data_IF_350599043928
#
_entry.id   IF_350599043928
#
_cell.length_a   1.000
_cell.length_b   1.000
_cell.length_c   1.000
_cell.angle_alpha   90.00
_cell.angle_beta   90.00
_cell.angle_gamma   90.00
#
_symmetry.space_group_name_H-M   'P 1'
#
loop_
_entity.id
_entity.type
_entity.pdbx_description
1 polymer ?
#
# COMPACT_ATOMS: atom_id res chain seq x y z
N UNK A 1 11.49 -17.68 -31.30
CA UNK A 1 11.09 -17.37 -29.91
C UNK A 1 11.45 -18.75 -29.16
N UNK A 2 11.04 -19.54 -29.10
CA UNK A 2 11.28 -21.34 -28.41
C UNK A 2 12.61 -21.10 -27.58
N UNK A 3 13.63 -21.03 -28.87
CA UNK A 3 15.05 -21.60 -28.74
C UNK A 3 15.89 -20.05 -27.68
N UNK A 4 15.75 -18.88 -27.81
CA UNK A 4 15.18 -17.97 -26.77
C UNK A 4 14.86 -17.93 -25.27
N UNK A 5 13.73 -18.60 -25.32
CA UNK A 5 13.29 -19.19 -23.63
C UNK A 5 14.18 -20.60 -23.10
N UNK A 6 14.20 -20.84 -23.97
CA UNK A 6 15.25 -22.29 -23.45
C UNK A 6 16.65 -21.84 -23.21
N UNK A 7 17.32 -21.06 -23.75
CA UNK A 7 18.48 -20.13 -23.35
C UNK A 7 18.61 -19.68 -22.07
N UNK A 8 17.21 -18.61 -21.76
CA UNK A 8 17.31 -18.29 -20.73
C UNK A 8 16.98 -18.97 -19.52
N UNK A 9 16.44 -20.04 -19.74
CA UNK A 9 15.64 -20.83 -18.64
C UNK A 9 16.98 -21.40 -18.35
N UNK A 10 18.14 -22.17 -19.23
CA UNK A 10 19.14 -22.69 -18.73
C UNK A 10 19.95 -21.68 -18.08
N UNK A 11 20.11 -20.34 -18.30
CA UNK A 11 20.92 -19.23 -17.71
C UNK A 11 20.61 -19.22 -16.28
N UNK A 12 19.11 -19.23 -16.28
CA UNK A 12 18.17 -19.03 -14.87
C UNK A 12 18.40 -20.49 -13.79
N UNK A 13 18.47 -21.08 -14.63
CA UNK A 13 19.08 -22.46 -13.56
C UNK A 13 20.30 -22.47 -13.03
N UNK A 14 21.53 -22.23 -14.08
CA UNK A 14 22.71 -21.93 -13.36
C UNK A 14 22.86 -21.31 -12.87
N UNK A 15 22.34 -19.69 -12.67
CA UNK A 15 22.33 -19.07 -11.89
C UNK A 15 21.91 -19.33 -10.51
N UNK A 16 20.93 -20.13 -10.39
CA UNK A 16 20.01 -20.67 -9.23
C UNK A 16 21.26 -21.78 -8.39
N UNK A 17 21.81 -22.81 -9.43
CA UNK A 17 22.53 -23.98 -8.99
C UNK A 17 23.81 -23.39 -8.46
N UNK A 18 24.44 -22.18 -8.61
CA UNK A 18 25.67 -21.58 -8.35
C UNK A 18 25.39 -20.46 -7.35
N UNK A 19 24.23 -20.07 -6.43
CA UNK A 19 23.71 -19.92 -4.86
C UNK A 19 24.17 -20.38 -4.00
N UNK A 20 24.20 -21.49 -4.55
CA UNK A 20 24.56 -22.71 -3.10
C UNK A 20 26.23 -22.91 -2.58
N UNK A 21 26.81 -22.58 -4.04
CA UNK A 21 28.72 -23.18 -3.85
C UNK A 21 29.04 -21.23 -3.73
N UNK A 22 29.68 -21.01 -2.63
CA UNK A 22 30.44 -19.89 -2.82
C UNK A 22 32.10 -20.07 -2.92
N UNK A 23 31.96 -20.62 -4.02
CA UNK A 23 33.33 -20.86 -4.98
C UNK A 23 33.56 -19.64 -5.64
N UNK A 24 33.41 -18.19 -5.53
CA UNK A 24 33.69 -17.08 -6.39
C UNK A 24 34.97 -17.25 -7.26
N UNK A 25 34.44 -17.43 -8.38
CA UNK A 25 35.56 -17.29 -9.50
C UNK A 25 36.17 -15.94 -9.98
N UNK A 26 37.01 -15.68 -10.08
CA UNK A 26 38.10 -14.93 -10.56
C UNK A 26 38.42 -14.93 -11.92
N UNK A 27 38.85 -13.88 -12.62
CA UNK A 27 39.24 -13.93 -13.92
C UNK A 27 41.64 -13.47 -13.66
N UNK A 28 42.40 -14.56 -13.62
CA UNK A 28 43.82 -14.43 -13.84
C UNK A 28 44.57 -14.42 -14.84
N UNK A 29 44.83 -13.10 -15.00
CA UNK A 29 45.40 -11.97 -16.19
C UNK A 29 47.05 -12.98 -15.83
N UNK A 30 47.06 -13.64 -15.52
CA UNK A 30 48.86 -14.69 -15.44
C UNK A 30 48.41 -15.66 -16.61
N UNK A 31 46.64 -16.09 -16.41
CA UNK A 31 46.50 -17.38 -16.95
C UNK A 31 45.57 -17.14 -17.76
N UNK A 32 44.79 -16.47 -18.15
CA UNK A 32 44.00 -15.98 -19.38
C UNK A 32 42.38 -16.84 -19.04
N UNK A 33 42.42 -17.34 -17.63
CA UNK A 33 41.73 -17.75 -17.57
C UNK A 33 41.10 -17.55 -16.20
N UNK A 34 39.62 -18.64 -16.20
CA UNK A 34 38.89 -18.11 -14.64
C UNK A 34 39.38 -19.54 -13.82
N UNK A 35 39.53 -18.73 -12.45
CA UNK A 35 40.26 -19.81 -12.03
C UNK A 35 39.64 -19.76 -10.25
N UNK A 36 39.03 -20.63 -9.38
CA UNK A 36 38.56 -20.30 -8.48
C UNK A 36 39.04 -19.83 -7.41
N UNK A 37 38.44 -18.83 -6.90
CA UNK A 37 39.04 -18.28 -5.38
C UNK A 37 39.74 -19.31 -4.56
N UNK A 38 39.33 -20.05 -4.30
CA UNK A 38 39.60 -21.13 -3.37
C UNK A 38 40.91 -21.91 -3.91
N UNK A 39 41.38 -21.60 -5.27
CA UNK A 39 42.29 -22.34 -5.51
C UNK A 39 43.86 -21.28 -5.46
N UNK A 40 43.33 -20.35 -5.52
CA UNK A 40 44.81 -19.16 -4.76
C UNK A 40 45.61 -19.09 -3.29
N UNK A 41 46.46 -19.62 -3.50
CA UNK A 41 47.05 -19.82 -2.03
C UNK A 41 46.99 -18.36 -0.96
N UNK A 42 46.95 -17.27 -1.77
CA UNK A 42 46.95 -16.10 -1.07
C UNK A 42 45.39 -15.82 -0.48
N UNK A 43 44.74 -16.04 -0.91
CA UNK A 43 43.21 -16.16 -0.73
C UNK A 43 42.96 -17.54 0.39
N UNK A 44 43.54 -18.15 0.33
CA UNK A 44 42.86 -19.68 1.09
C UNK A 44 43.70 -19.03 2.40
N UNK A 45 44.82 -18.48 2.49
CA UNK A 45 45.91 -18.33 3.33
C UNK A 45 44.36 -17.37 4.70
N UNK A 46 44.45 -16.22 3.74
CA UNK A 46 43.56 -14.97 4.33
C UNK A 46 42.32 -14.89 4.82
N UNK A 47 41.46 -16.62 3.94
CA UNK A 47 40.11 -16.94 4.65
C UNK A 47 40.30 -17.70 5.76
N UNK A 48 41.83 -18.53 5.98
CA UNK A 48 42.32 -19.17 6.98
C UNK A 48 42.51 -17.87 8.03
N UNK A 49 42.85 -16.82 8.11
CA UNK A 49 43.22 -15.75 8.99
C UNK A 49 42.07 -15.43 9.61
N UNK A 50 40.68 -15.10 8.87
CA UNK A 50 40.03 -14.14 8.57
C UNK A 50 39.20 -15.51 9.97
N UNK A 51 39.03 -17.16 9.07
CA UNK A 51 38.19 -17.66 9.77
C UNK A 51 39.13 -17.69 11.52
N UNK A 52 40.54 -18.25 11.37
CA UNK A 52 41.19 -18.17 12.69
C UNK A 52 40.58 -16.80 13.83
N UNK A 53 40.75 -15.35 12.88
CA UNK A 53 39.98 -14.28 13.81
C UNK A 53 38.73 -14.23 14.10
N UNK A 54 37.71 -14.63 13.24
CA UNK A 54 36.58 -15.07 13.74
C UNK A 54 35.98 -16.59 15.32
N UNK A 55 37.43 -17.15 14.85
CA UNK A 55 37.35 -18.31 15.57
C UNK A 55 38.13 -17.75 17.62
N UNK A 56 38.87 -17.01 17.21
CA UNK A 56 39.86 -15.80 18.24
C UNK A 56 38.99 -15.11 18.88
N UNK A 57 37.88 -14.46 18.22
CA UNK A 57 36.88 -13.81 18.55
C UNK A 57 35.67 -15.09 19.01
N UNK A 58 36.24 -15.36 20.28
CA UNK A 58 35.70 -16.36 21.64
C UNK A 58 34.66 -15.65 21.55
N UNK A 59 33.11 -16.41 21.60
CA UNK A 59 32.25 -16.70 22.49
C UNK A 59 32.89 -15.78 23.59
N UNK A 60 32.98 -14.85 24.21
CA UNK A 60 33.14 -14.53 25.73
C UNK A 60 32.19 -15.62 26.35
N UNK A 61 32.63 -16.22 27.25
CA UNK A 61 31.78 -16.97 27.86
C UNK A 61 30.93 -15.54 29.09
N UNK A 62 29.63 -15.84 29.32
CA UNK A 62 29.39 -14.79 29.88
C UNK A 62 28.97 -15.32 31.37
N UNK A 63 28.89 -16.31 31.73
CA UNK A 63 28.81 -16.83 33.16
C UNK A 63 28.63 -16.67 34.13
N UNK A 64 28.08 -16.45 34.96
CA UNK A 64 27.56 -15.70 36.45
C UNK A 64 27.89 -13.95 35.63
N UNK A 65 28.30 -13.64 35.15
CA UNK A 65 27.17 -12.02 34.33
C UNK A 65 25.86 -11.95 34.50
N UNK A 66 25.64 -11.01 35.58
CA UNK A 66 23.88 -9.99 35.69
C UNK A 66 24.23 -9.41 34.31
N UNK A 67 23.03 -9.58 33.67
CA UNK A 67 22.54 -8.32 32.51
C UNK A 67 20.84 -7.83 33.31
N UNK A 68 21.40 -6.64 33.58
CA UNK A 68 19.91 -5.72 33.67
C UNK A 68 19.61 -5.04 32.78
N UNK A 69 18.18 -5.32 32.13
CA UNK A 69 17.74 -5.11 31.06
C UNK A 69 16.41 -3.63 30.95
N UNK A 70 16.54 -2.64 30.86
CA UNK A 70 15.37 -1.70 31.23
C UNK A 70 14.07 -1.50 30.13
N UNK A 71 12.63 -1.84 30.49
CA UNK A 71 12.03 -1.20 29.69
C UNK A 71 10.57 -1.14 30.19
N UNK A 72 9.89 -0.39 29.95
CA UNK A 72 8.39 -0.22 30.12
C UNK A 72 7.34 -1.40 29.85
N UNK A 73 6.37 -1.65 30.29
CA UNK A 73 5.68 -2.80 29.36
C UNK A 73 4.76 -2.48 28.24
N UNK A 74 4.72 -3.07 27.47
CA UNK A 74 3.92 -3.23 25.92
C UNK A 74 3.59 -4.66 25.50
N UNK A 75 2.55 -4.17 25.14
CA UNK A 75 1.93 -5.42 25.05
C UNK A 75 2.58 -6.67 23.48
N UNK A 76 2.59 -7.74 23.77
CA UNK A 76 3.04 -8.66 22.95
C UNK A 76 4.58 -8.07 22.55
N UNK A 77 5.25 -7.13 22.72
CA UNK A 77 6.35 -6.91 22.78
C UNK A 77 6.99 -7.37 24.02
N UNK A 78 6.91 -6.64 25.05
CA UNK A 78 7.36 -6.77 26.54
C UNK A 78 6.33 -6.98 27.72
N UNK A 79 5.67 -8.16 27.95
CA UNK A 79 5.05 -8.21 29.05
C UNK A 79 5.54 -8.47 30.17
N UNK A 80 5.29 -7.75 31.35
CA UNK A 80 5.59 -8.34 32.87
C UNK A 80 4.69 -9.19 33.67
N UNK A 81 5.37 -10.09 34.31
CA UNK A 81 4.73 -10.69 35.05
C UNK A 81 5.38 -11.49 36.31
N UNK A 82 4.84 -11.93 37.20
CA UNK A 82 5.09 -12.51 37.95
C UNK A 82 5.79 -11.44 39.11
N UNK A 83 4.97 -10.31 39.25
CA UNK A 83 5.69 -9.32 40.32
C UNK A 83 6.74 -8.59 39.57
N UNK A 84 7.03 -8.49 38.19
CA UNK A 84 7.59 -7.70 37.10
C UNK A 84 8.94 -8.42 37.14
N UNK A 85 9.22 -9.53 37.63
CA UNK A 85 10.32 -10.49 38.02
C UNK A 85 10.37 -10.85 36.60
N UNK A 86 9.28 -11.33 36.05
CA UNK A 86 9.76 -11.96 34.51
C UNK A 86 9.19 -11.00 33.28
N UNK A 87 9.74 -11.08 32.36
CA UNK A 87 8.72 -10.96 31.13
C UNK A 87 8.76 -11.78 30.19
N UNK A 88 7.61 -11.61 29.03
CA UNK A 88 7.17 -12.20 28.35
C UNK A 88 6.93 -11.60 26.70
N UNK A 89 6.94 -12.18 25.56
CA UNK A 89 6.53 -11.05 24.26
C UNK A 89 8.33 -11.60 23.41
N UNK A 90 7.68 -10.89 22.12
CA UNK A 90 8.85 -10.85 21.23
C UNK A 90 10.45 -11.39 22.04
N UNK A 91 10.74 -9.46 22.25
CA UNK A 91 11.45 -9.19 23.17
C UNK A 91 12.05 -9.90 24.33
N UNK A 92 11.25 -9.70 24.75
CA UNK A 92 11.56 -11.15 25.89
C UNK A 92 12.04 -12.27 26.09
N UNK A 93 11.20 -12.74 25.21
CA UNK A 93 11.40 -14.06 24.80
C UNK A 93 13.03 -14.60 24.23
N UNK A 94 13.37 -12.97 23.27
CA UNK A 94 14.60 -13.35 22.64
C UNK A 94 15.39 -12.87 23.58
N UNK A 95 15.27 -12.10 24.98
CA UNK A 95 16.32 -12.03 25.89
C UNK A 95 17.02 -13.03 26.48
N UNK A 96 15.80 -14.14 27.10
CA UNK A 96 15.52 -15.54 27.48
C UNK A 96 16.80 -16.43 26.42
N UNK A 97 16.25 -16.49 25.81
CA UNK A 97 16.98 -17.28 24.57
C UNK A 97 18.68 -17.11 24.55
N UNK A 98 19.10 -15.83 24.84
CA UNK A 98 20.46 -15.04 24.50
C UNK A 98 20.83 -15.56 26.17
N UNK A 99 20.47 -15.56 27.35
CA UNK A 99 20.65 -15.47 28.57
C UNK A 99 20.91 -17.34 28.91
N UNK A 100 20.08 -18.25 28.09
CA UNK A 100 20.51 -19.91 27.80
C UNK A 100 21.62 -19.91 26.74
N UNK A 101 21.66 -19.22 25.62
CA UNK A 101 22.66 -19.60 25.11
C UNK A 101 23.60 -18.89 24.95
N UNK A 102 23.90 -17.64 26.08
CA UNK A 102 25.48 -17.50 26.59
C UNK A 102 25.64 -17.67 27.65
N UNK A 103 24.95 -18.41 28.90
CA UNK A 103 25.04 -19.08 30.09
C UNK A 103 24.61 -17.57 30.63
N UNK A 104 24.68 -16.31 30.80
CA UNK A 104 24.19 -15.29 31.97
C UNK A 104 23.09 -15.41 32.07
N UNK A 105 23.03 -14.58 33.97
CA UNK A 105 21.82 -14.26 34.09
C UNK A 105 21.09 -12.95 34.22
N UNK A 106 19.72 -13.24 33.27
CA UNK A 106 18.70 -11.97 32.47
C UNK A 106 17.95 -11.28 33.59
N UNK A 107 18.45 -10.10 34.35
CA UNK A 107 17.35 -9.73 34.92
C UNK A 107 16.46 -8.62 34.30
N UNK A 108 15.36 -8.75 33.76
CA UNK A 108 14.21 -7.60 33.72
C UNK A 108 14.15 -6.16 34.58
N UNK A 109 13.66 -5.36 34.35
CA UNK A 109 13.54 -4.49 34.99
C UNK A 109 12.65 -2.88 34.19
N UNK A 110 11.28 -3.58 34.88
CA UNK A 110 10.10 -2.56 34.31
C UNK A 110 10.56 -0.83 35.31
N UNK A 111 10.82 0.07 34.06
CA UNK A 111 10.36 0.98 34.46
C UNK A 111 8.38 1.90 34.49
N UNK A 112 8.07 2.72 35.64
CA UNK A 112 6.55 3.36 35.48
C UNK A 112 6.45 3.96 34.50
N UNK A 113 7.78 5.16 34.08
CA UNK A 113 7.79 5.70 33.36
C UNK A 113 8.11 5.63 31.73
N UNK A 114 6.93 5.96 30.81
CA UNK A 114 6.71 5.27 29.60
C UNK A 114 7.68 6.54 28.82
N UNK A 115 8.63 6.87 29.19
CA UNK A 115 9.53 7.93 28.50
C UNK A 115 10.89 6.85 28.27
N UNK A 116 11.15 7.32 26.30
CA UNK A 116 11.97 6.36 26.20
C UNK A 116 13.45 7.55 26.58
N UNK A 117 13.52 7.99 26.77
CA UNK A 117 14.34 9.57 26.92
C UNK A 117 14.82 10.82 26.21
N UNK A 118 15.27 11.74 26.47
CA UNK A 118 15.63 12.90 25.63
C UNK A 118 16.93 13.41 25.90
N UNK A 119 17.37 14.23 25.60
CA UNK A 119 18.61 14.94 25.86
C UNK A 119 18.67 16.11 26.51
N UNK A 120 18.48 16.33 27.29
CA UNK A 120 18.65 17.83 28.16
C UNK A 120 19.33 18.80 27.88
N UNK A 121 19.22 19.85 27.99
CA UNK A 121 20.44 20.85 28.03
C UNK A 121 21.52 20.75 28.70
N UNK A 122 21.21 20.57 29.85
CA UNK A 122 22.41 19.90 30.66
C UNK A 122 23.25 18.94 30.12
N UNK A 123 23.20 18.23 28.63
CA UNK A 123 23.70 17.14 28.52
C UNK A 123 23.71 15.86 29.26
N UNK A 124 22.71 15.22 30.16
CA UNK A 124 21.92 14.51 30.38
C UNK A 124 21.17 13.57 30.10
N UNK A 125 20.21 12.66 30.26
CA UNK A 125 18.97 12.10 29.47
C UNK A 125 18.62 11.61 30.16
N UNK A 126 16.98 11.73 30.01
CA UNK A 126 15.91 11.11 30.80
C UNK A 126 14.99 9.82 30.71
N UNK A 127 14.29 9.18 31.09
CA UNK A 127 13.77 8.42 30.55
C UNK A 127 15.18 6.65 30.70
N UNK A 128 14.76 6.29 29.95
CA UNK A 128 14.93 4.29 29.52
C UNK A 128 16.80 4.66 29.34
N UNK A 129 17.07 5.75 28.87
CA UNK A 129 18.18 6.12 28.27
C UNK A 129 19.08 6.93 29.54
N UNK A 130 18.40 7.61 30.16
CA UNK A 130 18.73 8.15 31.41
C UNK A 130 19.08 6.73 32.47
N UNK A 131 18.43 6.22 32.29
CA UNK A 131 18.59 4.82 33.54
C UNK A 131 19.94 4.18 33.33
N UNK A 132 20.65 4.12 31.67
CA UNK A 132 21.20 2.96 30.98
C UNK A 132 22.56 4.08 31.22
N UNK A 133 22.72 5.80 31.45
CA UNK A 133 23.76 6.47 30.91
C UNK A 133 23.57 6.73 33.13
N UNK A 134 23.19 6.47 33.79
CA UNK A 134 23.65 6.90 35.18
C UNK A 134 23.48 5.03 35.79
N UNK A 135 23.81 3.91 34.71
CA UNK A 135 24.83 3.06 35.43
C UNK A 135 23.34 1.80 36.59
N UNK A 136 22.30 2.70 36.29
CA UNK A 136 20.69 1.58 36.95
C UNK A 136 20.93 0.24 36.46
N UNK A 137 20.95 0.35 35.16
CA UNK A 137 20.45 -0.84 33.75
C UNK A 137 21.58 -0.81 32.88
N UNK A 138 22.10 -2.23 32.06
CA UNK A 138 23.18 -2.18 31.23
C UNK A 138 22.57 -2.13 30.17
N UNK A 139 21.45 -2.20 29.73
CA UNK A 139 20.61 -2.60 28.42
C UNK A 139 19.37 -2.23 28.39
N UNK A 140 18.52 -2.08 27.21
CA UNK A 140 17.19 -1.22 26.93
C UNK A 140 16.84 -3.11 25.93
N UNK A 141 15.87 -3.30 26.57
CA UNK A 141 15.36 -4.57 25.90
C UNK A 141 14.74 -4.05 24.42
N UNK A 142 14.35 -3.15 24.26
CA UNK A 142 14.27 -2.34 22.82
C UNK A 142 14.24 -1.29 22.53
N UNK A 143 14.91 -0.95 21.45
CA UNK A 143 15.22 0.81 20.84
C UNK A 143 15.33 0.42 19.31
N UNK A 144 14.59 1.66 19.00
CA UNK A 144 15.44 2.02 17.60
C UNK A 144 16.48 2.82 17.35
N UNK A 145 17.37 2.82 15.97
CA UNK A 145 18.29 3.37 16.38
C UNK A 145 18.14 4.59 15.72
N UNK A 146 18.31 5.25 16.48
CA UNK A 146 18.66 6.98 16.95
C UNK A 146 20.14 7.63 16.50
N UNK A 147 20.21 8.55 15.72
CA UNK A 147 21.38 8.99 15.45
C UNK A 147 21.69 9.96 17.17
N UNK A 148 20.57 10.62 17.46
CA UNK A 148 20.81 11.75 18.84
C UNK A 148 20.85 10.21 20.03
N UNK A 149 20.81 9.72 19.66
CA UNK A 149 21.54 8.49 21.29
C UNK A 149 22.43 7.78 21.12
N UNK A 150 23.09 8.17 19.97
CA UNK A 150 24.14 7.58 19.62
C UNK A 150 25.45 7.59 20.39
N UNK A 151 25.60 8.97 20.62
CA UNK A 151 26.74 9.28 21.90
C UNK A 151 26.59 9.06 23.32
N UNK A 152 25.02 7.80 23.56
CA UNK A 152 25.03 7.95 25.17
C UNK A 152 25.24 5.94 24.81
N UNK A 153 24.74 5.48 23.93
CA UNK A 153 24.44 4.20 23.96
C UNK A 153 24.76 3.72 22.45
N UNK A 154 25.25 2.24 22.65
CA UNK A 154 25.89 1.85 21.92
C UNK A 154 24.33 0.49 21.37
N UNK A 155 24.15 0.26 20.07
CA UNK A 155 23.26 -0.21 19.55
C UNK A 155 23.85 -1.99 19.24
N UNK A 156 23.13 -3.15 19.36
CA UNK A 156 23.13 -4.38 18.85
C UNK A 156 23.16 -4.55 17.09
N UNK A 157 23.56 -5.28 16.76
CA UNK A 157 22.89 -6.04 15.37
C UNK A 157 21.76 -5.61 14.88
N UNK A 158 21.17 -5.11 13.96
CA UNK A 158 19.65 -4.57 13.72
C UNK A 158 19.14 -6.24 13.91
N UNK A 159 17.84 -6.31 14.65
CA UNK A 159 17.11 -7.30 14.84
C UNK A 159 16.02 -7.56 13.52
N UNK A 160 15.56 -6.38 12.90
CA UNK A 160 14.43 -6.10 11.77
C UNK A 160 14.47 -5.00 11.74
N UNK A 161 13.97 -4.18 10.70
CA UNK A 161 13.19 -3.65 9.81
C UNK A 161 12.30 -2.91 10.19
N UNK A 162 11.69 -1.89 10.44
CA UNK A 162 10.37 -1.24 10.81
C UNK A 162 10.28 -0.22 9.98
N UNK A 163 8.55 0.62 9.56
CA UNK A 163 8.68 1.31 8.67
C UNK A 163 7.53 2.06 9.61
N UNK A 164 7.49 3.56 9.62
CA UNK A 164 6.34 4.54 10.22
C UNK A 164 4.95 4.17 8.93
N UNK A 165 3.38 4.18 9.56
CA UNK A 165 2.63 4.59 8.98
C UNK A 165 1.40 5.41 9.12
N UNK A 166 0.88 5.94 8.57
CA UNK A 166 -0.45 6.33 9.16
C UNK A 166 -1.76 5.35 8.64
N UNK A 167 -2.06 4.94 9.90
CA UNK A 167 -3.03 4.05 9.78
C UNK A 167 -4.55 4.59 10.23
N UNK A 168 -5.67 4.38 8.88
CA UNK A 168 -6.75 4.45 9.13
C UNK A 168 -7.38 3.87 8.66
N UNK A 169 -9.07 3.70 9.04
CA UNK A 169 -10.09 3.13 8.67
C UNK A 169 -10.61 3.53 6.75
N UNK A 170 -10.64 2.63 5.82
CA UNK A 170 -10.54 2.95 4.52
C UNK A 170 -12.02 3.76 4.31
N UNK A 171 -12.14 4.69 4.20
CA UNK A 171 -13.23 5.64 3.71
C UNK A 171 -13.56 5.26 2.12
N UNK A 172 -14.54 4.13 2.38
CA UNK A 172 -15.13 4.29 0.46
C UNK A 172 -15.96 5.19 0.07
N UNK A 173 -15.21 6.45 -0.35
CA UNK A 173 -15.79 7.24 -1.03
C UNK A 173 -16.11 7.01 -2.31
N UNK A 174 -16.99 6.49 -2.99
CA UNK A 174 -17.60 6.21 -4.12
C UNK A 174 -17.55 7.49 -5.36
N UNK A 175 -16.76 7.92 -6.12
CA UNK A 175 -16.74 8.99 -7.14
C UNK A 175 -18.32 8.63 -8.07
N UNK A 176 -18.97 9.43 -8.17
CA UNK A 176 -20.31 9.53 -8.61
C UNK A 176 -20.17 9.98 -9.87
N UNK A 177 -18.97 10.44 -10.39
CA UNK A 177 -18.64 10.80 -11.55
C UNK A 177 -17.87 9.16 -12.32
N UNK A 178 -17.97 8.08 -11.47
CA UNK A 178 -17.28 7.04 -11.95
C UNK A 178 -17.61 6.38 -13.80
N UNK A 179 -19.14 6.76 -14.38
CA UNK A 179 -19.55 6.56 -15.31
C UNK A 179 -18.76 7.32 -16.37
N UNK A 180 -18.34 8.66 -16.41
CA UNK A 180 -17.68 9.27 -17.45
C UNK A 180 -16.44 9.09 -17.10
N UNK A 181 -15.68 8.40 -16.20
CA UNK A 181 -14.30 7.97 -16.02
C UNK A 181 -13.70 6.65 -16.51
N UNK A 182 -15.00 5.69 -17.14
CA UNK A 182 -15.19 4.00 -17.82
C UNK A 182 -13.77 4.07 -19.32
N UNK A 183 -14.27 5.60 -19.65
CA UNK A 183 -12.96 5.62 -20.90
C UNK A 183 -12.31 6.85 -20.72
N UNK A 184 -11.08 6.95 -21.01
CA UNK A 184 -10.52 8.36 -20.64
C UNK A 184 -10.85 9.10 -22.25
N UNK A 185 -10.61 10.55 -21.56
CA UNK A 185 -11.39 11.60 -22.80
C UNK A 185 -11.01 11.19 -23.79
N UNK A 186 -9.94 11.03 -24.22
CA UNK A 186 -9.35 10.83 -25.88
C UNK A 186 -9.99 9.56 -26.36
N UNK A 187 -10.52 8.51 -25.52
CA UNK A 187 -11.20 7.23 -26.31
C UNK A 187 -13.19 7.77 -26.17
N UNK A 188 -13.48 8.65 -25.68
CA UNK A 188 -14.71 9.19 -25.74
C UNK A 188 -14.90 10.23 -27.18
N UNK A 189 -13.95 11.15 -27.38
CA UNK A 189 -13.75 11.86 -28.17
C UNK A 189 -13.68 10.90 -29.63
N UNK A 190 -12.79 9.84 -29.75
CA UNK A 190 -12.47 9.03 -30.81
C UNK A 190 -14.03 8.07 -31.31
N UNK A 191 -14.35 7.78 -30.33
CA UNK A 191 -15.86 7.20 -29.99
C UNK A 191 -17.14 8.06 -30.96
N UNK A 192 -17.03 9.03 -30.16
CA UNK A 192 -18.03 10.30 -31.04
C UNK A 192 -17.28 10.32 -32.55
N UNK A 193 -16.35 10.95 -32.49
CA UNK A 193 -15.88 11.39 -33.71
C UNK A 193 -16.09 10.15 -35.10
N UNK A 194 -15.92 8.92 -34.39
CA UNK A 194 -15.99 7.50 -35.73
C UNK A 194 -17.52 7.67 -35.76
N UNK A 195 -18.34 7.67 -34.50
CA UNK A 195 -19.53 8.16 -34.79
C UNK A 195 -20.46 8.41 -35.72
N UNK A 196 -20.10 10.24 -35.78
CA UNK A 196 -20.22 11.39 -36.55
C UNK A 196 -19.94 11.01 -38.24
N UNK A 197 -18.53 10.50 -38.29
CA UNK A 197 -17.83 10.03 -39.57
C UNK A 197 -18.99 9.04 -40.55
N UNK A 198 -19.12 7.82 -39.62
CA UNK A 198 -19.98 6.44 -40.23
C UNK A 198 -21.71 7.12 -40.59
N UNK A 199 -21.71 8.02 -39.58
CA UNK A 199 -22.92 8.76 -39.86
C UNK A 199 -23.49 9.43 -41.09
N UNK A 200 -22.54 10.23 -41.39
CA UNK A 200 -22.58 11.00 -42.39
C UNK A 200 -21.54 9.92 -43.97
N UNK A 201 -20.87 9.23 -43.64
CA UNK A 201 -20.59 8.60 -44.92
C UNK A 201 -21.90 7.22 -45.03
N UNK A 202 -22.95 7.01 -44.20
CA UNK A 202 -23.80 6.78 -44.63
C UNK A 202 -24.65 7.72 -45.42
N UNK A 203 -24.83 8.79 -45.02
CA UNK A 203 -26.16 9.92 -45.71
C UNK A 203 -25.59 9.94 -47.58
N UNK A 204 -23.83 10.45 -47.32
CA UNK A 204 -23.24 10.65 -48.47
C UNK A 204 -23.73 9.73 -49.94
N UNK A 205 -23.31 8.24 -49.57
CA UNK A 205 -23.10 6.73 -50.25
C UNK A 205 -24.30 7.19 -50.54
N UNK A 206 -26.15 6.68 -49.61
CA UNK A 206 -27.38 7.31 -50.07
C UNK A 206 -27.24 8.03 -50.81
N UNK A 207 -27.13 9.19 -51.34
CA UNK A 207 -27.25 10.16 -52.95
C UNK A 207 -26.04 9.47 -54.01
N UNK A 208 -25.41 8.29 -53.66
CA UNK A 208 -24.64 8.00 -54.97
C UNK A 208 -25.40 7.05 -55.91
N UNK A 209 -26.23 7.67 -57.24
CA UNK A 209 -26.95 6.59 -58.04
C UNK A 209 -26.04 5.47 -58.38
N UNK A 210 -27.01 3.87 -57.71
CA UNK A 210 -26.28 2.84 -58.58
C UNK A 210 -27.23 2.25 -59.52
N UNK A 211 -26.70 1.44 -60.27
CA UNK A 211 -26.96 1.66 -61.40
C UNK A 211 -28.55 0.50 -61.46
N UNK A 212 -28.80 0.77 -62.94
CA UNK A 212 -30.35 1.14 -63.42
C UNK A 212 -31.55 -0.48 -62.95
N UNK A 213 -30.88 -1.34 -62.51
CA UNK A 213 -31.30 -2.50 -63.00
C UNK A 213 -32.41 -3.42 -61.09
N UNK A 214 -32.53 -2.24 -60.08
CA UNK A 214 -33.05 -2.89 -58.78
C UNK A 214 -34.31 -1.72 -58.65
N UNK A 215 -34.26 -0.79 -59.68
CA UNK A 215 -35.60 0.45 -59.48
C UNK A 215 -37.38 0.18 -59.09
N UNK A 216 -37.32 -0.91 -58.98
CA UNK A 216 -38.72 -1.32 -58.05
C UNK A 216 -38.88 -1.21 -56.70
N UNK A 217 -38.18 -0.94 -55.87
CA UNK A 217 -38.07 -1.12 -54.11
C UNK A 217 -38.52 0.59 -54.41
N UNK A 218 -39.11 0.72 -53.57
CA UNK A 218 -39.43 1.88 -52.86
C UNK A 218 -38.59 3.25 -52.23
N UNK A 219 -37.95 3.98 -53.18
CA UNK A 219 -36.67 4.65 -52.73
C UNK A 219 -36.96 5.76 -51.74
N UNK A 220 -37.11 4.98 -50.24
CA UNK A 220 -37.04 5.91 -49.44
C UNK A 220 -35.89 6.70 -49.00
N UNK A 221 -36.07 8.26 -49.00
CA UNK A 221 -34.82 8.73 -48.87
C UNK A 221 -34.89 9.50 -47.61
N UNK A 222 -34.27 8.91 -47.09
CA UNK A 222 -33.78 9.43 -45.45
C UNK A 222 -32.45 10.64 -45.40
N UNK A 223 -33.19 10.94 -44.67
CA UNK A 223 -32.67 11.88 -43.73
C UNK A 223 -31.34 11.85 -43.04
N UNK A 224 -30.55 13.35 -42.84
CA UNK A 224 -29.51 12.85 -42.01
C UNK A 224 -29.32 12.72 -40.22
N UNK A 225 -30.85 13.02 -40.34
CA UNK A 225 -31.21 12.49 -38.87
C UNK A 225 -31.24 11.10 -38.65
N UNK A 226 -32.16 10.74 -39.46
CA UNK A 226 -32.53 9.13 -39.68
C UNK A 226 -30.93 8.60 -39.37
N UNK A 227 -30.27 8.39 -40.50
CA UNK A 227 -28.25 7.93 -40.20
C UNK A 227 -28.16 8.04 -38.75
N UNK A 228 -28.22 9.49 -38.12
CA UNK A 228 -28.11 9.47 -37.11
C UNK A 228 -28.44 8.79 -35.80
N UNK A 229 -29.88 8.95 -35.78
CA UNK A 229 -30.69 8.15 -34.88
C UNK A 229 -30.41 6.56 -35.72
N UNK A 230 -29.93 6.14 -36.62
CA UNK A 230 -29.73 4.49 -36.21
C UNK A 230 -28.55 4.02 -36.30
N UNK A 231 -27.77 5.06 -36.90
CA UNK A 231 -26.31 5.27 -36.12
C UNK A 231 -26.18 4.54 -34.65
N UNK A 232 -26.72 6.03 -33.82
CA UNK A 232 -26.88 5.56 -32.21
C UNK A 232 -27.89 4.52 -31.56
N UNK A 233 -29.06 4.07 -32.43
CA UNK A 233 -29.58 2.52 -32.17
C UNK A 233 -28.99 1.42 -31.89
N UNK A 234 -27.89 1.16 -33.06
CA UNK A 234 -26.79 0.28 -33.44
C UNK A 234 -25.72 0.20 -32.22
N UNK A 235 -25.85 1.53 -31.77
CA UNK A 235 -24.70 1.48 -30.25
C UNK A 235 -25.20 1.50 -29.27
N UNK A 236 -26.68 1.09 -29.14
CA UNK A 236 -27.29 0.93 -27.96
C UNK A 236 -27.61 -0.48 -28.14
N UNK A 237 -27.32 -0.96 -28.67
CA UNK A 237 -27.44 -2.67 -29.13
C UNK A 237 -28.65 -3.15 -29.73
N UNK A 238 -29.47 -2.15 -30.90
CA UNK A 238 -30.99 -2.32 -30.82
C UNK A 238 -30.94 -2.93 -32.62
N UNK A 239 -30.63 -4.59 -32.44
CA UNK A 239 -30.58 -4.87 -33.80
C UNK A 239 -31.75 -4.77 -34.74
N UNK A 240 -32.32 -4.06 -34.87
CA UNK A 240 -33.38 -3.25 -35.97
C UNK A 240 -32.71 -2.59 -36.35
N UNK A 241 -32.22 -3.21 -38.00
CA UNK A 241 -32.26 -2.18 -39.24
C UNK A 241 -33.38 -2.24 -40.55
N UNK A 242 -33.90 -1.60 -40.82
CA UNK A 242 -34.78 -0.88 -41.91
C UNK A 242 -34.35 -2.08 -42.78
N UNK A 243 -34.69 -2.89 -43.90
CA UNK A 243 -34.05 -3.28 -45.16
C UNK A 243 -33.75 -2.20 -45.74
N UNK A 244 -34.54 -1.24 -46.24
CA UNK A 244 -34.30 -0.09 -47.06
C UNK A 244 -32.51 0.40 -47.03
N UNK A 245 -32.10 0.23 -45.41
CA UNK A 245 -31.20 0.55 -44.95
C UNK A 245 -29.66 -0.26 -45.37
N UNK A 246 -30.54 -1.69 -45.12
CA UNK A 246 -29.06 -2.83 -45.28
C UNK A 246 -29.35 -3.41 -47.12
N UNK A 247 -29.73 -3.40 -47.72
CA UNK A 247 -29.61 -3.40 -49.06
C UNK A 247 -28.55 -2.77 -49.76
N UNK A 248 -28.94 -1.30 -49.49
CA UNK A 248 -28.27 -0.35 -50.33
C UNK A 248 -26.36 -0.81 -50.16
N UNK A 249 -25.85 -0.67 -49.07
CA UNK A 249 -24.71 -1.16 -48.06
C UNK A 249 -24.40 -1.60 -47.19
N UNK A 250 -24.27 -3.14 -47.77
CA UNK A 250 -24.66 -4.27 -46.82
C UNK A 250 -22.60 -3.93 -46.10
N UNK A 251 -21.33 -3.90 -46.66
CA UNK A 251 -20.29 -3.54 -46.05
C UNK A 251 -20.32 -2.33 -44.86
N UNK A 252 -21.04 -1.14 -45.05
CA UNK A 252 -21.07 0.05 -44.01
C UNK A 252 -22.04 -0.58 -42.92
N UNK A 253 -22.51 -0.93 -43.13
CA UNK A 253 -23.88 -1.65 -42.10
C UNK A 253 -23.16 -2.73 -41.24
N UNK A 254 -22.27 -3.72 -41.91
CA UNK A 254 -21.76 -4.39 -41.42
C UNK A 254 -20.78 -4.04 -40.22
N UNK A 255 -19.50 -3.03 -40.82
CA UNK A 255 -18.67 -2.35 -40.53
C UNK A 255 -19.56 -1.65 -38.59
N UNK A 256 -20.46 -0.75 -39.32
CA UNK A 256 -21.03 0.26 -38.49
C UNK A 256 -21.78 -1.04 -36.93
N UNK A 257 -22.35 -2.07 -36.92
CA UNK A 257 -22.54 -2.87 -36.30
C UNK A 257 -20.94 -3.84 -35.79
N UNK A 258 -19.88 -4.19 -36.06
CA UNK A 258 -19.39 -4.54 -35.49
C UNK A 258 -18.13 -3.00 -34.33
N UNK A 259 -18.47 -2.16 -34.99
CA UNK A 259 -17.87 -1.06 -34.43
C UNK A 259 -18.71 -1.04 -32.98
N UNK A 260 -20.30 -0.70 -33.53
CA UNK A 260 -20.94 -0.39 -32.39
C UNK A 260 -20.78 -1.36 -31.03
N UNK A 261 -20.86 -2.53 -31.47
CA UNK A 261 -20.84 -4.25 -31.03
C UNK A 261 -19.06 -3.92 -30.15
N UNK A 262 -18.07 -3.46 -30.49
CA UNK A 262 -16.78 -3.43 -29.87
C UNK A 262 -17.06 -2.65 -28.85
N UNK A 263 -17.83 -1.46 -29.12
CA UNK A 263 -17.88 -0.15 -28.30
C UNK A 263 -18.90 -0.50 -27.41
N UNK A 264 -19.74 -1.31 -27.15
CA UNK A 264 -20.78 -1.94 -25.90
C UNK A 264 -19.69 -3.27 -25.10
N UNK A 265 -18.75 -3.96 -26.14
CA UNK A 265 -18.25 -5.27 -25.28
C UNK A 265 -17.02 -4.49 -24.38
N UNK A 266 -16.47 -3.15 -24.50
CA UNK A 266 -15.83 -3.05 -24.13
C UNK A 266 -16.23 -1.69 -23.13
N UNK A 267 -17.36 -1.15 -23.41
CA UNK A 267 -17.96 -0.50 -22.02
C UNK A 267 -18.56 -1.55 -20.79
N UNK A 268 -19.29 -2.59 -21.26
CA UNK A 268 -19.52 -3.43 -20.41
C UNK A 268 -18.59 -4.04 -19.55
N UNK A 269 -17.05 -4.38 -20.31
CA UNK A 269 -16.16 -5.12 -19.47
C UNK A 269 -15.59 -3.99 -18.74
N UNK A 270 -15.23 -2.48 -18.98
CA UNK A 270 -15.36 -1.75 -17.94
C UNK A 270 -15.99 -1.50 -17.07
N UNK A 271 -17.51 -1.73 -17.25
CA UNK A 271 -18.08 -1.32 -16.55
C UNK A 271 -18.58 -2.38 -15.30
N UNK A 272 -18.21 -3.83 -15.56
CA UNK A 272 -17.93 -5.20 -14.87
C UNK A 272 -16.51 -4.62 -14.02
N UNK A 273 -15.56 -4.28 -14.22
CA UNK A 273 -14.10 -4.69 -13.52
C UNK A 273 -14.34 -3.00 -12.34
N UNK A 274 -15.20 -2.23 -13.07
CA UNK A 274 -15.26 -1.18 -11.95
C UNK A 274 -16.14 -1.11 -11.14
N UNK A 275 -17.11 -2.03 -11.17
CA UNK A 275 -18.42 -2.51 -10.07
C UNK A 275 -17.66 -3.47 -9.21
N UNK A 276 -16.65 -4.51 -9.72
CA UNK A 276 -16.46 -5.50 -9.02
C UNK A 276 -15.05 -4.71 -8.49
N UNK A 277 -13.88 -4.23 -8.62
CA UNK A 277 -12.98 -3.52 -8.26
C UNK A 277 -12.74 -2.06 -7.35
N UNK A 278 -13.23 -2.56 -6.02
CA UNK A 278 -13.32 -1.11 -5.45
C UNK A 278 -11.97 -0.54 -4.72
N UNK A 279 -11.74 0.28 -5.88
CA UNK A 279 -10.38 1.26 -5.83
C UNK A 279 -10.33 2.22 -4.55
N UNK A 280 -9.40 1.99 -3.40
CA UNK A 280 -9.66 2.86 -2.34
C UNK A 280 -8.89 3.75 -2.20
N UNK A 281 -9.73 4.94 -2.82
CA UNK A 281 -9.46 6.32 -3.14
C UNK A 281 -8.68 7.01 -1.48
N UNK A 282 -7.62 7.11 -0.66
CA UNK A 282 -7.65 7.20 -0.20
C UNK A 282 -7.12 8.56 -0.06
N UNK A 283 -7.71 8.85 1.33
CA UNK A 283 -8.05 10.72 1.36
C UNK A 283 -6.59 11.99 1.13
N UNK A 284 -6.06 11.36 1.21
CA UNK A 284 -4.28 11.66 1.68
C UNK A 284 -3.73 11.06 1.36
N UNK A 285 -2.41 11.30 0.60
CA UNK A 285 -1.06 10.54 0.25
C UNK A 285 0.16 10.94 1.69
N UNK A 286 0.10 12.37 2.46
CA UNK A 286 1.31 12.55 3.28
C UNK A 286 0.70 13.01 4.77
N UNK A 287 1.33 13.51 5.55
CA UNK A 287 0.59 13.92 6.46
C UNK A 287 0.10 15.54 6.58
N UNK A 288 0.67 16.37 5.58
CA UNK A 288 0.24 17.69 5.14
C UNK A 288 -1.43 17.28 4.76
N UNK A 289 -1.12 16.54 3.59
CA UNK A 289 -2.45 15.84 3.36
C UNK A 289 -3.92 15.71 3.90
N UNK A 290 -2.97 15.05 4.93
CA UNK A 290 -4.24 14.77 6.23
C UNK A 290 -4.68 15.74 6.77
N UNK A 291 -4.01 16.61 7.23
CA UNK A 291 -4.40 18.05 7.58
C UNK A 291 -5.41 18.55 6.79
N UNK A 292 -5.06 18.99 5.66
CA UNK A 292 -5.60 19.99 4.82
C UNK A 292 -7.13 18.96 4.36
N UNK A 293 -6.97 18.05 4.01
CA UNK A 293 -7.97 17.56 2.96
C UNK A 293 -9.18 16.66 4.19
N UNK A 294 -9.00 16.07 5.08
CA UNK A 294 -9.53 15.72 6.22
C UNK A 294 -9.84 16.38 7.18
N UNK A 295 -10.51 16.10 8.29
CA UNK A 295 -11.20 16.49 9.83
C UNK A 295 -10.28 15.75 11.13
N UNK A 296 -9.60 14.71 9.81
CA UNK A 296 -9.10 13.89 11.42
C UNK A 296 -8.27 14.24 12.30
N UNK A 297 -8.75 13.70 13.45
CA UNK A 297 -7.22 13.30 14.43
C UNK A 297 -6.30 12.93 14.30
N UNK A 298 -5.06 13.19 14.67
CA UNK A 298 -4.14 12.33 14.22
C UNK A 298 -3.58 11.81 15.56
N UNK A 299 -3.52 10.72 16.14
CA UNK A 299 -3.18 9.95 17.30
C UNK A 299 -1.45 9.67 17.01
N UNK A 300 -1.06 9.56 17.92
CA UNK A 300 0.79 9.85 17.99
C UNK A 300 1.33 9.17 19.56
N UNK A 301 2.14 8.12 19.51
CA UNK A 301 3.05 8.31 20.64
C UNK A 301 3.76 9.12 21.56
N UNK A 302 3.30 9.49 22.96
CA UNK A 302 4.03 10.19 23.57
C UNK A 302 5.54 9.84 24.28
N UNK A 303 6.46 10.72 23.97
CA UNK A 303 7.84 9.64 24.43
C UNK A 303 8.26 9.80 23.64
N UNK A 304 7.78 9.10 22.11
CA UNK A 304 8.71 8.74 20.88
C UNK A 304 9.36 9.85 20.09
N UNK A 305 10.26 9.72 19.41
CA UNK A 305 11.16 10.82 18.52
C UNK A 305 9.88 11.37 17.66
N UNK A 306 8.84 10.58 17.37
CA UNK A 306 7.85 11.34 16.46
C UNK A 306 7.37 12.53 17.26
N UNK A 307 6.86 12.32 18.85
CA UNK A 307 6.39 13.61 19.50
C UNK A 307 7.16 14.95 19.22
N UNK A 308 8.63 14.49 19.24
CA UNK A 308 9.60 15.38 19.25
C UNK A 308 10.06 15.99 17.71
N UNK A 309 9.52 15.35 16.95
CA UNK A 309 9.62 15.75 15.35
C UNK A 309 8.44 16.32 15.06
N UNK A 310 7.10 15.92 15.77
CA UNK A 310 5.90 16.75 15.25
C UNK A 310 5.65 17.90 15.95
N UNK A 311 5.99 17.72 17.45
CA UNK A 311 6.51 18.85 17.90
C UNK A 311 7.38 20.23 17.55
N UNK A 312 7.93 20.03 16.77
CA UNK A 312 9.02 20.77 16.29
C UNK A 312 8.57 21.47 14.85
N UNK A 313 8.36 20.36 14.36
CA UNK A 313 7.70 20.80 12.82
C UNK A 313 6.61 21.62 13.01
N UNK A 314 5.66 21.54 13.88
CA UNK A 314 4.72 22.26 13.71
C UNK A 314 4.57 23.53 14.71
N UNK A 315 5.40 23.64 16.00
CA UNK A 315 5.61 24.74 17.06
C UNK A 315 6.04 25.85 16.61
N UNK A 316 6.92 26.20 15.75
CA UNK A 316 7.28 27.29 15.15
C UNK A 316 6.86 27.62 14.17
N UNK A 317 5.70 27.58 13.43
CA UNK A 317 4.73 28.09 12.64
C UNK A 317 3.51 28.79 13.40
N UNK A 318 2.89 29.70 12.66
CA UNK A 318 1.75 30.26 13.78
C UNK A 318 0.45 29.49 13.07
N UNK A 319 0.45 28.46 11.62
CA UNK A 319 -0.38 27.76 10.94
C UNK A 319 -0.50 26.35 11.99
N UNK A 320 1.04 26.29 12.32
CA UNK A 320 1.43 24.86 13.21
C UNK A 320 0.63 24.98 14.44
N UNK A 321 -0.05 25.59 14.98
CA UNK A 321 -0.43 25.73 16.39
C UNK A 321 -1.95 25.01 16.43
N UNK A 322 -2.52 25.36 15.19
CA UNK A 322 -3.89 24.92 14.76
C UNK A 322 -3.83 23.22 14.32
N UNK A 323 -2.64 23.25 13.90
CA UNK A 323 -2.41 21.79 13.53
C UNK A 323 -1.96 20.85 14.81
N UNK A 324 -1.14 21.73 15.95
CA UNK A 324 -1.41 20.89 17.04
C UNK A 324 -2.40 20.32 17.75
N UNK A 325 -3.46 21.19 17.74
CA UNK A 325 -5.00 21.05 18.62
C UNK A 325 -5.10 19.68 17.88
N UNK A 326 -4.99 19.41 16.47
CA UNK A 326 -5.81 17.64 15.85
C UNK A 326 -4.72 16.75 16.18
N UNK A 327 -3.68 17.51 16.64
CA UNK A 327 -2.35 15.46 17.08
C UNK A 327 -3.20 15.76 18.91
N UNK A 328 -3.11 14.29 18.55
CA UNK A 328 -3.51 13.90 20.19
C UNK A 328 -2.22 12.83 20.47
N UNK A 329 -1.41 13.17 21.42
CA UNK A 329 -0.49 12.41 22.12
C UNK A 329 -0.83 11.50 22.92
N UNK A 330 -0.88 10.21 23.14
CA UNK A 330 -1.19 9.29 24.38
C UNK A 330 0.00 8.45 24.38
N UNK A 331 0.51 8.10 26.00
CA UNK A 331 1.25 7.64 26.67
C UNK A 331 1.37 6.32 26.39
N UNK A 332 -0.03 5.53 25.84
CA UNK A 332 0.19 4.07 26.42
C UNK A 332 -0.47 3.63 24.87
N UNK A 333 0.24 3.04 23.96
CA UNK A 333 -0.38 2.51 22.75
C UNK A 333 -1.00 1.42 22.62
N UNK A 334 -1.92 0.74 23.81
CA UNK A 334 -2.52 0.10 23.84
C UNK A 334 -4.04 1.15 23.73
N UNK A 335 -4.19 1.93 24.71
CA UNK A 335 -5.06 2.97 24.51
C UNK A 335 -5.50 3.73 23.41
N UNK A 336 -4.17 4.10 22.39
CA UNK A 336 -3.86 4.66 21.36
C UNK A 336 -4.71 3.83 20.45
N UNK A 337 -4.13 2.77 20.17
CA UNK A 337 -5.45 1.72 19.02
C UNK A 337 -6.38 1.43 20.06
N UNK A 338 -7.00 0.96 20.73
CA UNK A 338 -8.17 1.34 21.61
C UNK A 338 -9.04 1.98 20.44
N UNK A 339 -8.69 3.19 20.86
CA UNK A 339 -9.20 5.09 20.51
C UNK A 339 -9.52 4.47 19.34
N UNK A 340 -8.97 4.86 18.19
CA UNK A 340 -8.99 4.46 17.05
C UNK A 340 -9.95 3.36 16.64
N UNK A 341 -10.08 2.13 16.98
CA UNK A 341 -10.85 1.18 16.88
C UNK A 341 -12.30 1.37 17.11
N UNK A 342 -12.10 1.94 18.50
CA UNK A 342 -13.52 2.60 18.78
C UNK A 342 -14.48 3.44 17.76
N UNK A 343 -13.06 4.81 17.55
CA UNK A 343 -13.80 5.81 16.63
C UNK A 343 -13.26 5.87 14.95
N UNK A 344 -12.63 5.13 14.18
CA UNK A 344 -12.44 4.87 13.35
C UNK A 344 -12.33 5.84 11.96
N UNK A 345 -13.78 6.40 12.08
CA UNK A 345 -13.88 7.62 11.21
C UNK A 345 -13.20 9.01 12.07
N UNK A 346 -12.98 9.08 13.15
CA UNK A 346 -12.40 10.14 13.43
C UNK A 346 -11.02 10.86 13.74
N UNK A 347 -10.28 9.24 13.96
CA UNK A 347 -9.29 9.35 14.28
C UNK A 347 -8.18 8.81 12.79
N UNK A 348 -7.16 9.37 13.34
CA UNK A 348 -6.20 8.64 12.63
C UNK A 348 -4.76 8.21 13.87
N UNK A 349 -3.95 6.97 13.47
CA UNK A 349 -2.62 6.39 14.36
C UNK A 349 -1.85 6.76 13.33
N UNK A 350 -0.27 7.43 13.51
CA UNK A 350 0.64 7.28 13.66
C UNK A 350 1.62 6.74 14.51
N UNK A 351 2.18 5.25 13.77
CA UNK A 351 2.65 4.07 14.35
C UNK A 351 3.54 3.54 13.57
N UNK A 352 4.32 3.27 13.90
CA UNK A 352 5.46 2.12 13.69
C UNK A 352 4.49 0.08 13.44
N UNK A 353 4.92 0.04 12.44
CA UNK A 353 4.72 -1.64 11.88
C UNK A 353 4.00 -2.60 12.80
N UNK A 354 5.81 -3.06 13.32
CA UNK A 354 5.92 -3.84 14.83
C UNK A 354 4.95 -3.61 15.73
N UNK A 355 5.14 -2.41 16.17
CA UNK A 355 4.31 -2.17 17.24
C UNK A 355 2.80 -2.50 16.98
N UNK A 356 2.00 -1.50 15.42
CA UNK A 356 1.19 -1.60 15.27
C UNK A 356 0.20 -3.58 15.24
N UNK A 357 0.98 -4.03 14.25
CA UNK A 357 0.99 -5.76 14.32
C UNK A 357 0.91 -6.27 15.53
N UNK A 358 1.58 -5.76 16.94
CA UNK A 358 1.24 -6.49 18.23
C UNK A 358 0.68 -6.35 18.84
N UNK A 359 -0.21 -4.76 18.43
CA UNK A 359 -1.13 -4.66 19.11
C UNK A 359 -2.61 -4.82 18.08
N UNK A 360 -2.71 -4.96 16.97
CA UNK A 360 -3.57 -5.19 15.90
C UNK A 360 -3.79 -6.78 15.75
N UNK A 361 -3.82 -7.34 16.94
CA UNK A 361 -4.13 -8.75 16.73
C UNK A 361 -5.68 -9.78 16.75
N UNK A 362 -6.56 -8.52 17.37
CA UNK A 362 -7.78 -8.64 17.18
C UNK A 362 -8.61 -8.16 15.78
N UNK A 363 -7.72 -7.85 14.68
CA UNK A 363 -8.43 -7.51 12.94
C UNK A 363 -9.10 -6.33 13.07
N UNK A 364 -8.84 -4.81 14.04
CA UNK A 364 -9.09 -3.77 13.50
C UNK A 364 -8.83 -3.52 12.21
N UNK A 365 -9.88 -3.09 11.11
CA UNK A 365 -9.70 -2.75 9.70
C UNK A 365 -9.37 -1.55 9.35
N UNK A 366 -7.85 -1.72 9.20
CA UNK A 366 -7.12 -0.07 9.39
C UNK A 366 -6.36 -0.82 8.29
N UNK A 367 -5.90 0.72 7.71
CA UNK A 367 -5.25 0.26 6.21
C UNK A 367 -4.17 1.39 6.33
N UNK A 368 -2.80 1.04 6.13
CA UNK A 368 -0.98 1.59 6.38
C UNK A 368 -1.34 2.57 5.25
N UNK A 369 -0.92 4.10 5.62
CA UNK A 369 -1.11 4.65 4.29
C UNK A 369 0.55 5.67 4.36
N UNK A 370 0.98 5.84 2.81
CA UNK A 370 2.41 6.65 3.05
C UNK A 370 3.62 5.30 3.74
N UNK A 371 4.82 5.76 3.23
CA UNK A 371 5.73 5.24 3.77
C UNK A 371 6.95 6.12 4.33
N UNK A 372 6.60 6.62 5.51
CA UNK A 372 7.36 7.21 6.58
C UNK A 372 8.96 7.04 6.85
N UNK A 373 9.52 7.88 7.62
CA UNK A 373 10.83 7.19 8.01
C UNK A 373 10.74 5.71 8.55
N UNK A 374 12.15 4.99 8.33
CA UNK A 374 12.42 3.76 8.25
C UNK A 374 13.05 3.48 9.27
N UNK A 375 13.21 2.89 10.40
CA UNK A 375 14.26 2.70 11.71
C UNK A 375 14.21 1.11 11.55
N UNK A 376 15.82 0.87 12.29
CA UNK A 376 15.86 0.01 12.78
C UNK A 376 15.83 -0.67 14.02
N UNK A 377 15.08 -1.73 14.37
CA UNK A 377 15.36 -2.21 15.37
C UNK A 377 16.40 -2.88 16.15
N UNK A 378 16.68 -2.42 17.60
CA UNK A 378 18.06 -3.22 17.82
C UNK A 378 17.61 -3.37 19.30
N UNK A 379 18.63 -3.87 20.19
CA UNK A 379 18.86 -3.88 21.79
C UNK A 379 19.76 -2.68 21.87
N UNK A 380 19.57 -1.76 22.88
CA UNK A 380 20.76 -0.68 23.38
C UNK A 380 21.44 -1.26 24.68
N UNK A 381 22.87 -0.91 24.52
CA UNK A 381 24.00 -1.28 25.80
C UNK A 381 24.19 0.05 26.33
N UNK A 382 24.42 -0.04 27.39
CA UNK A 382 25.99 1.22 27.78
C UNK A 382 27.25 1.37 26.81
N UNK A 383 27.65 2.32 26.48
CA UNK A 383 28.53 2.96 26.00
C UNK A 383 30.21 1.72 26.39
N UNK A 384 30.62 1.51 25.28
CA UNK A 384 31.57 0.38 25.49
C UNK A 384 31.47 -0.56 26.42
N UNK A 385 30.04 -1.48 26.15
CA UNK A 385 29.83 -2.96 26.92
C UNK A 385 30.83 -3.35 26.12
N UNK A 386 31.05 -4.30 27.49
CA UNK A 386 32.22 -5.55 26.94
C UNK A 386 31.79 -6.58 26.17
N UNK A 387 30.70 -7.05 26.55
CA UNK A 387 29.52 -8.04 25.66
C UNK A 387 29.02 -7.87 24.67
N UNK A 388 29.31 -6.76 24.11
CA UNK A 388 28.09 -6.31 23.24
C UNK A 388 28.81 -7.34 21.42
N UNK A 389 29.67 -7.26 21.58
CA UNK A 389 30.29 -8.46 19.86
C UNK A 389 29.69 -9.99 20.60
N UNK A 390 29.74 -10.11 21.50
CA UNK A 390 29.24 -11.31 21.77
C UNK A 390 27.59 -11.79 21.61
N UNK A 391 27.42 -10.56 21.84
CA UNK A 391 25.55 -10.76 22.17
C UNK A 391 25.25 -10.84 20.56
N UNK A 392 25.91 -9.52 19.79
CA UNK A 392 25.62 -9.44 18.52
C UNK A 392 26.17 -10.54 17.40
N UNK A 393 27.32 -11.26 17.82
CA UNK A 393 27.27 -13.03 17.17
C UNK A 393 26.19 -13.63 17.84
N UNK A 394 25.56 -13.67 19.05
CA UNK A 394 24.73 -14.43 18.99
C UNK A 394 23.48 -14.08 18.31
N UNK A 395 23.12 -13.18 18.31
CA UNK A 395 21.90 -12.37 17.56
C UNK A 395 22.20 -12.81 16.07
N UNK A 396 23.36 -12.71 15.40
CA UNK A 396 23.12 -13.13 13.27
C UNK A 396 23.20 -14.70 13.96
N UNK A 397 23.61 -15.54 14.55
CA UNK A 397 22.74 -16.90 14.99
C UNK A 397 21.83 -17.09 14.65
N UNK A 398 21.25 -16.75 15.69
CA UNK A 398 19.66 -16.47 16.11
C UNK A 398 18.75 -16.62 14.56
N UNK A 399 19.65 -15.30 14.00
CA UNK A 399 19.02 -14.95 12.72
C UNK A 399 18.97 -15.86 11.62
N UNK A 400 20.25 -16.54 11.75
CA UNK A 400 20.70 -17.47 10.47
C UNK A 400 18.97 -18.22 10.62
N UNK A 401 19.49 -19.07 11.93
CA UNK A 401 18.75 -20.49 12.13
C UNK A 401 17.29 -20.20 12.05
N UNK A 402 16.47 -19.03 11.24
CA UNK A 402 15.33 -18.67 11.61
C UNK A 402 14.74 -18.44 12.64
N UNK A 403 15.04 -18.25 13.57
CA UNK A 403 14.62 -18.01 15.25
C UNK A 403 13.56 -16.59 15.28
N UNK A 404 14.55 -15.22 15.07
CA UNK A 404 13.81 -14.48 14.62
C UNK A 404 12.76 -14.22 13.99
N UNK A 405 12.67 -15.38 12.84
CA UNK A 405 10.74 -14.97 12.15
C UNK A 405 9.71 -15.95 13.09
N UNK A 406 10.52 -16.85 13.49
CA UNK A 406 9.78 -17.67 14.20
C UNK A 406 9.04 -17.07 15.33
N UNK A 407 10.03 -16.04 15.84
CA UNK A 407 9.66 -15.44 17.16
C UNK A 407 8.66 -14.68 16.74
N UNK A 408 8.44 -13.88 15.69
CA UNK A 408 7.90 -12.96 15.30
C UNK A 408 6.56 -13.60 14.79
N UNK A 409 6.34 -14.72 14.18
CA UNK A 409 5.46 -15.42 13.64
C UNK A 409 4.57 -15.52 14.79
N UNK A 410 5.11 -16.04 16.01
CA UNK A 410 4.58 -16.19 17.19
C UNK A 410 4.04 -14.77 17.84
N UNK A 411 4.28 -13.72 17.92
CA UNK A 411 3.80 -12.62 18.63
C UNK A 411 3.37 -11.58 17.77
N UNK A 412 3.90 -11.57 16.63
CA UNK A 412 3.65 -10.24 15.56
C UNK A 412 2.65 -10.72 14.48
N UNK A 413 2.44 -11.96 14.79
CA UNK A 413 1.17 -12.79 13.48
C UNK A 413 0.44 -11.76 13.54
N UNK A 414 0.55 -11.25 11.90
CA UNK A 414 0.01 -10.32 11.66
C UNK A 414 -0.53 -10.95 10.57
N UNK A 415 -1.95 -10.89 10.36
CA UNK A 415 -2.96 -11.16 9.00
C UNK A 415 -2.73 -9.95 8.26
N UNK A 416 -1.40 -9.45 7.74
CA UNK A 416 -1.62 -8.18 7.33
C UNK A 416 -1.81 -8.56 5.41
N UNK A 417 -1.77 -10.28 5.68
CA UNK A 417 -1.61 -10.59 4.31
C UNK A 417 -3.14 -10.70 4.42
N UNK A 418 -4.19 -10.79 5.18
CA UNK A 418 -5.84 -10.95 5.10
C UNK A 418 -6.13 -9.00 4.82
N UNK A 419 -4.82 -8.38 4.88
CA UNK A 419 -5.05 -6.83 4.86
C UNK A 419 -4.62 -6.68 3.24
N UNK A 420 -3.98 -7.39 2.91
CA UNK A 420 -3.49 -7.22 1.44
C UNK A 420 -4.70 -7.91 0.56
N UNK A 421 -4.80 -9.50 1.17
CA UNK A 421 -5.90 -9.96 0.15
C UNK A 421 -7.81 -9.35 0.61
N UNK A 422 -7.35 -8.07 1.15
CA UNK A 422 -9.09 -7.55 1.53
C UNK A 422 -8.83 -6.14 0.14
N UNK A 423 -7.76 -6.46 -0.58
CA UNK A 423 -7.85 -6.57 -1.91
C UNK A 423 -8.44 -7.42 -2.56
N UNK A 424 -8.57 -8.48 -2.09
CA UNK A 424 -9.51 -9.38 -2.68
C UNK A 424 -10.72 -9.69 -2.46
N UNK A 425 -11.59 -8.86 -3.49
CA UNK A 425 -12.97 -9.07 -3.99
C UNK A 425 -13.67 -9.36 -3.21
N UNK A 426 -14.03 -8.90 -2.11
CA UNK A 426 -15.30 -9.04 -1.26
C UNK A 426 -16.26 -8.17 -2.52
N UNK A 427 -16.95 -9.38 -2.85
CA UNK A 427 -18.66 -9.54 -3.44
C UNK A 427 -19.12 -8.58 -2.63
N UNK A 428 -19.16 -7.15 -2.26
CA UNK A 428 -20.13 -6.75 -2.04
C UNK A 428 -21.23 -6.05 -2.88
N UNK A 429 -22.43 -6.38 -2.39
CA UNK A 429 -23.94 -6.50 -2.65
C UNK A 429 -23.41 -4.99 -4.09
N UNK A 430 -24.42 -4.57 -5.05
CA UNK A 430 -24.10 -3.29 -5.41
C UNK A 430 -25.29 -2.47 -4.58
N UNK A 431 -24.65 -1.31 -4.68
CA UNK A 431 -25.50 -0.47 -3.80
C UNK A 431 -26.45 0.65 -4.24
N UNK A 432 -27.19 1.19 -4.33
CA UNK A 432 -27.85 1.86 -4.36
C UNK A 432 -27.47 3.24 -5.29
N UNK A 433 -26.29 3.79 -4.08
CA UNK A 433 -25.90 4.85 -4.85
C UNK A 433 -25.05 4.72 -5.50
N UNK A 434 -24.39 3.70 -6.14
CA UNK A 434 -23.56 3.33 -7.40
C UNK A 434 -24.51 3.52 -8.49
N UNK A 435 -25.78 3.68 -8.39
CA UNK A 435 -26.00 3.18 -9.69
C UNK A 435 -27.51 4.93 -9.84
N UNK A 436 -27.05 5.63 -8.53
CA UNK A 436 -28.25 6.74 -8.58
C UNK A 436 -27.95 7.74 -9.83
N UNK A 437 -26.75 7.59 -10.51
CA UNK A 437 -25.79 9.01 -11.56
C UNK A 437 -27.26 8.26 -12.98
N UNK A 438 -27.09 7.10 -12.99
CA UNK A 438 -27.79 6.21 -14.24
C UNK A 438 -29.23 6.31 -14.16
N UNK A 439 -30.02 6.21 -12.98
CA UNK A 439 -31.33 6.88 -13.11
C UNK A 439 -31.99 8.02 -12.89
N UNK A 440 -30.76 9.04 -12.36
CA UNK A 440 -30.82 10.19 -12.52
C UNK A 440 -30.65 11.18 -13.90
N UNK A 441 -30.12 10.37 -15.09
CA UNK A 441 -29.53 10.50 -16.19
C UNK A 441 -31.07 10.01 -16.91
N UNK A 442 -31.83 8.76 -16.76
CA UNK A 442 -32.85 8.24 -17.24
C UNK A 442 -34.51 9.17 -16.94
N UNK A 443 -34.48 10.14 -15.21
CA UNK A 443 -35.07 10.78 -15.28
C UNK A 443 -35.18 11.79 -15.90
N UNK A 444 -34.36 12.07 -15.80
CA UNK A 444 -33.90 13.67 -17.13
C UNK A 444 -34.17 13.38 -18.16
N UNK A 445 -33.94 12.20 -18.97
CA UNK A 445 -34.03 12.13 -20.21
C UNK A 445 -35.70 12.15 -20.61
N UNK A 446 -36.62 11.33 -19.38
CA UNK A 446 -37.69 11.54 -19.89
C UNK A 446 -38.28 12.67 -18.92
N UNK A 447 -38.58 13.44 -18.53
CA UNK A 447 -38.51 14.96 -18.19
C UNK A 447 -38.67 15.96 -19.77
N UNK A 448 -37.38 15.73 -20.04
CA UNK A 448 -37.05 16.43 -21.62
C UNK A 448 -38.01 15.99 -22.73
N UNK A 449 -38.09 14.80 -22.63
CA UNK A 449 -38.67 13.69 -23.67
C UNK A 449 -40.38 14.82 -23.62
N UNK A 450 -40.61 14.33 -22.33
CA UNK A 450 -42.28 14.72 -22.23
C UNK A 450 -42.35 16.52 -22.23
N UNK A 451 -41.37 17.46 -22.16
CA UNK A 451 -41.52 19.07 -22.53
C UNK A 451 -41.24 19.15 -23.65
N UNK A 452 -40.71 18.49 -24.73
CA UNK A 452 -40.81 18.24 -25.91
C UNK A 452 -42.00 17.71 -26.87
N UNK A 453 -42.66 16.81 -26.16
CA UNK A 453 -44.18 16.20 -26.55
C UNK A 453 -45.33 17.64 -26.40
N UNK A 454 -45.18 18.37 -25.17
CA UNK A 454 -46.14 19.08 -24.68
C UNK A 454 -45.78 20.51 -25.30
N UNK A 455 -44.49 20.72 -25.93
CA UNK A 455 -44.11 21.91 -26.91
C UNK A 455 -44.66 21.32 -28.32
N UNK A 456 -44.58 20.12 -28.71
CA UNK A 456 -44.71 20.04 -30.43
C UNK A 456 -46.25 20.03 -30.40
N UNK A 457 -47.17 19.90 -29.12
CA UNK A 457 -48.59 19.49 -29.10
C UNK A 457 -48.67 21.12 -29.12
N UNK A 458 -48.15 22.22 -28.66
CA UNK A 458 -48.81 23.44 -28.56
C UNK A 458 -48.45 23.96 -29.85
N UNK A 459 -47.04 23.88 -30.64
CA UNK A 459 -46.70 24.40 -31.89
C UNK A 459 -48.27 23.93 -32.83
N UNK A 460 -48.37 22.51 -32.71
CA UNK A 460 -49.54 21.52 -33.80
C UNK A 460 -51.02 22.46 -33.68
N UNK A 461 -51.22 22.76 -32.49
CA UNK A 461 -52.61 23.56 -32.10
C UNK A 461 -52.62 24.93 -32.62
N UNK A 462 -51.64 25.63 -32.65
CA UNK A 462 -51.47 26.94 -33.27
C UNK A 462 -51.47 26.55 -34.27
N UNK A 463 -50.58 26.18 -35.24
CA UNK A 463 -50.67 25.97 -36.83
C UNK A 463 -52.10 25.28 -36.81
N UNK A 464 -52.74 24.64 -36.05
CA UNK A 464 -54.25 24.25 -36.78
C UNK A 464 -54.83 25.52 -36.47
N UNK A 465 -54.97 26.36 -35.73
CA UNK A 465 -55.74 27.47 -35.44
C UNK A 465 -55.38 28.33 -36.68
N UNK A 466 -54.19 28.85 -37.27
CA UNK A 466 -53.61 29.54 -38.05
C UNK A 466 -54.08 29.03 -39.55
N UNK A 467 -54.33 27.88 -39.59
CA UNK A 467 -55.14 27.42 -41.07
C UNK A 467 -56.58 27.19 -41.17
N UNK A 468 -57.06 27.77 -40.36
CA UNK A 468 -58.34 27.87 -39.53
C UNK A 468 -59.16 29.10 -39.54
N UNK A 469 -58.19 29.89 -39.36
CA UNK A 469 -58.43 31.71 -40.49
C UNK A 469 -58.00 31.52 -41.92
#
# INVERSE_FOLDING_TARGET
MVERCMLTITVFQFAIIGCCAVSGIIWSKQRQEFVQLSSIPQFTALQKENLAKRRAIKIRDMKNEIVRAVYYEEKNMIMFYDNDTKVDGICGNLWYLLADYLNFTFIPMKTTNRDFGEKLNNGSYTGVIGMVTRNEAQAIMRSGYFISSMDALDYTMVLWKSQFHIYIHPDWQFDNTWVFTLFCPKTWYSIVFLFIILSFVGYFLQKIPMDYKLKKEISVNFNLSDHFFHSYAMMCGQGYIPDAFYNKFKILSISKSIFAWLVLLAFSSHLIYRMTIKETMLPFNDLDTLFSNTKRILLAFRGSNIYYYLHNKYANNTNGKNLLNRIQFISIAQDMHNKICDNMKKYAMYEIDDRFGALNRNGCPLLAVGNYNETYISFGFQKNYPYKKTIDYALIKFNEVGLMDALKDRWMNIKMEEYKNIEEIQFKMIDLHQVYLIFLILCWGTLVSFVILVLENIIYYYEKRKRSI
#
